data_IF_366190639653
#
_entry.id   IF_366190639653
#
_cell.length_a   1.000
_cell.length_b   1.000
_cell.length_c   1.000
_cell.angle_alpha   90.00
_cell.angle_beta   90.00
_cell.angle_gamma   90.00
#
_symmetry.space_group_name_H-M   'P 1'
#
loop_
_entity.id
_entity.type
_entity.pdbx_description
1 polymer ?
#
# COMPACT_ATOMS: atom_id res chain seq x y z
N UNK A 1 24.18 -13.41 9.05
CA UNK A 1 22.99 -12.90 10.07
C UNK A 1 23.04 -11.72 10.51
N UNK A 2 21.71 -10.85 9.84
CA UNK A 2 20.82 -11.18 9.12
C UNK A 2 20.37 -9.76 8.35
N UNK A 3 19.95 -10.43 7.12
CA UNK A 3 19.15 -9.63 6.30
C UNK A 3 18.44 -10.53 5.61
N UNK A 4 17.46 -10.66 6.02
CA UNK A 4 15.66 -11.40 6.17
C UNK A 4 15.27 -9.88 5.22
N UNK A 5 16.02 -9.89 3.86
CA UNK A 5 15.18 -9.63 2.74
C UNK A 5 13.91 -9.91 2.60
N UNK A 6 12.91 -9.41 3.17
CA UNK A 6 11.41 -9.04 3.07
C UNK A 6 11.50 -8.48 1.43
N UNK A 7 11.39 -8.69 0.74
CA UNK A 7 10.95 -8.08 -0.54
C UNK A 7 9.75 -7.21 -0.64
N UNK A 8 9.94 -6.23 0.19
CA UNK A 8 9.24 -5.19 0.60
C UNK A 8 9.43 -3.78 -0.91
N UNK A 9 8.38 -3.74 -0.72
CA UNK A 9 8.45 -2.38 -2.21
C UNK A 9 7.99 -1.32 -1.28
N UNK A 10 8.69 -0.18 -1.36
CA UNK A 10 8.57 1.41 -0.64
C UNK A 10 8.74 2.11 -1.95
N UNK A 11 6.91 2.97 -1.73
CA UNK A 11 6.43 3.85 -2.48
C UNK A 11 6.10 4.93 -1.73
N UNK A 12 7.03 5.85 -1.71
CA UNK A 12 7.33 7.67 -0.89
C UNK A 12 6.38 8.28 -2.08
N UNK A 13 5.16 8.76 -1.59
CA UNK A 13 4.47 9.93 -2.20
C UNK A 13 4.03 10.89 -1.59
N UNK A 14 5.01 11.31 -0.58
CA UNK A 14 4.74 11.99 0.23
C UNK A 14 5.13 13.78 -0.77
N UNK A 15 4.41 14.79 0.30
CA UNK A 15 3.87 15.79 -0.86
C UNK A 15 3.38 16.13 -2.20
N UNK A 16 2.64 14.90 -2.50
CA UNK A 16 1.65 14.40 -3.51
C UNK A 16 0.61 14.77 -3.33
N UNK A 17 -0.78 15.82 -3.42
CA UNK A 17 -1.77 16.02 -3.12
C UNK A 17 -2.64 15.01 -3.72
N UNK A 18 -4.19 14.79 -2.83
CA UNK A 18 -4.75 13.88 -3.55
C UNK A 18 -5.21 14.49 -5.32
N UNK A 19 -5.31 13.19 -6.26
CA UNK A 19 -5.90 11.92 -5.91
C UNK A 19 -4.65 11.08 -6.39
N UNK A 20 -3.13 11.57 -6.59
CA UNK A 20 -2.05 10.80 -6.88
C UNK A 20 -1.76 9.34 -6.32
N UNK A 21 -2.09 9.81 -4.78
CA UNK A 21 -1.07 8.40 -4.13
C UNK A 21 -2.20 7.26 -4.00
N UNK A 22 -3.25 7.42 -4.04
CA UNK A 22 -3.87 6.60 -4.31
C UNK A 22 -4.38 6.09 -5.53
N UNK A 23 -4.02 6.68 -6.81
CA UNK A 23 -3.49 5.94 -8.35
C UNK A 23 -2.26 5.32 -7.98
N UNK A 24 -1.05 5.77 -7.97
CA UNK A 24 0.37 5.36 -7.61
C UNK A 24 -0.13 3.93 -7.36
N UNK A 25 -0.17 3.61 -5.80
CA UNK A 25 -0.95 2.70 -4.86
C UNK A 25 -1.22 2.10 -5.79
N UNK A 26 -2.39 1.87 -6.07
CA UNK A 26 -3.26 0.84 -7.15
C UNK A 26 -2.53 0.46 -8.25
N UNK A 27 -1.24 1.20 -9.28
CA UNK A 27 -0.82 0.99 -9.95
C UNK A 27 0.40 -0.04 -9.79
N UNK A 28 1.27 0.31 -8.07
CA UNK A 28 2.18 -0.29 -7.90
C UNK A 28 1.51 -1.56 -7.06
N UNK A 29 0.58 -1.79 -5.82
CA UNK A 29 0.23 -3.34 -6.00
C UNK A 29 -0.82 -4.49 -7.63
N UNK A 30 -0.94 -3.06 -8.64
CA UNK A 30 -1.51 -4.09 -9.50
C UNK A 30 0.16 -4.76 -10.50
N UNK A 31 0.89 -4.04 -10.48
CA UNK A 31 2.80 -4.66 -10.82
C UNK A 31 3.10 -5.11 -9.98
N UNK A 32 2.85 -5.37 -8.43
CA UNK A 32 3.47 -6.43 -7.53
C UNK A 32 2.61 -7.70 -7.52
N UNK A 33 3.88 -8.27 -7.23
CA UNK A 33 3.32 -9.81 -7.51
C UNK A 33 2.76 -10.39 -6.17
N UNK A 34 1.74 -11.25 -6.17
CA UNK A 34 1.64 -12.06 -5.10
C UNK A 34 2.37 -12.25 -4.39
N UNK A 35 2.09 -12.28 -2.76
CA UNK A 35 2.91 -12.67 -1.32
C UNK A 35 4.25 -11.41 -1.74
N UNK A 36 4.58 -10.61 -2.80
CA UNK A 36 4.97 -8.86 -1.80
C UNK A 36 4.56 -7.74 -1.04
N UNK A 37 5.34 -7.36 -0.67
CA UNK A 37 4.57 -6.20 0.49
C UNK A 37 5.04 -4.90 -0.29
N UNK A 38 3.90 -4.20 -0.23
CA UNK A 38 4.04 -2.61 -0.43
C UNK A 38 4.51 -1.85 0.93
N UNK A 39 4.77 -0.90 1.09
CA UNK A 39 5.13 -0.03 1.35
C UNK A 39 4.96 1.24 1.58
N UNK A 40 3.52 2.13 1.64
CA UNK A 40 3.17 2.75 1.25
C UNK A 40 3.50 4.53 2.08
N UNK A 41 4.13 5.53 1.64
CA UNK A 41 4.12 6.88 2.79
C UNK A 41 3.70 7.99 1.92
N UNK A 42 2.59 8.29 2.52
CA UNK A 42 1.85 9.26 1.63
C UNK A 42 1.78 10.39 2.95
N UNK A 43 1.49 11.74 2.63
CA UNK A 43 1.27 12.97 3.54
C UNK A 43 -0.58 13.63 3.37
N UNK A 44 -1.19 12.80 2.65
CA UNK A 44 -2.90 12.87 2.48
C UNK A 44 -3.74 12.30 3.35
N UNK A 45 -4.29 13.02 4.17
CA UNK A 45 -5.09 12.39 5.17
C UNK A 45 -6.58 11.66 4.39
N UNK A 46 -6.90 11.61 2.85
CA UNK A 46 -7.58 11.24 1.96
C UNK A 46 -7.47 9.67 2.22
N UNK A 47 -5.72 9.70 1.88
CA UNK A 47 -5.22 8.34 1.75
C UNK A 47 -5.56 7.05 2.79
N UNK A 48 -5.96 7.97 4.07
CA UNK A 48 -6.22 6.71 5.19
C UNK A 48 -7.26 5.85 4.93
N UNK A 49 -8.23 6.61 4.33
CA UNK A 49 -9.43 5.97 3.93
C UNK A 49 -9.38 4.97 2.62
N UNK A 50 -8.99 5.97 1.47
CA UNK A 50 -9.04 5.33 -0.16
C UNK A 50 -7.90 3.99 0.17
N UNK A 51 -6.81 3.83 0.84
CA UNK A 51 -5.67 3.31 0.47
C UNK A 51 -6.60 1.93 0.99
N UNK A 52 -6.77 1.54 2.13
CA UNK A 52 -6.95 0.19 3.13
C UNK A 52 -8.44 -0.26 2.05
N UNK A 53 -9.13 0.90 1.14
CA UNK A 53 -10.18 0.45 0.29
C UNK A 53 -9.91 -0.17 -0.66
N UNK A 54 -8.62 0.46 -1.38
CA UNK A 54 -8.07 -0.04 -2.57
C UNK A 54 -7.42 -1.38 -2.06
N UNK A 55 -6.74 -1.72 -1.41
CA UNK A 55 -6.11 -2.78 -0.94
C UNK A 55 -7.24 -3.94 -0.86
N UNK A 56 -8.74 -3.60 -0.08
CA UNK A 56 -9.62 -5.09 -0.08
C UNK A 56 -10.13 -5.43 -1.59
N UNK A 57 -10.39 -3.72 -2.20
CA UNK A 57 -10.99 -3.85 -3.71
C UNK A 57 -9.76 -5.01 -4.42
N UNK A 58 -8.77 -4.75 -4.50
CA UNK A 58 -6.96 -5.38 -4.83
C UNK A 58 -7.68 -7.00 -4.67
N UNK A 59 -7.98 -7.45 -3.59
CA UNK A 59 -7.91 -8.48 -2.89
C UNK A 59 -6.23 -8.61 -1.81
N UNK A 60 -5.95 -7.84 -2.13
CA UNK A 60 -4.51 -7.47 -1.06
C UNK A 60 -4.94 -7.47 0.67
N UNK A 61 -3.82 -7.96 1.24
CA UNK A 61 -3.61 -7.94 2.76
C UNK A 61 -3.66 -5.82 3.47
N UNK A 62 -3.78 -6.00 3.83
CA UNK A 62 -3.15 -4.11 4.77
C UNK A 62 -2.61 -5.15 6.41
N UNK A 63 -1.50 -4.77 6.31
CA UNK A 63 -0.55 -5.46 7.44
C UNK A 63 -0.49 -4.42 8.87
N UNK A 64 -0.43 -2.76 8.57
CA UNK A 64 -0.56 -1.56 8.99
C UNK A 64 -0.57 -0.99 8.59
N UNK A 65 -0.79 -0.03 9.53
CA UNK A 65 -1.15 1.72 8.69
C UNK A 65 -1.12 2.65 9.95
N UNK A 66 0.02 3.25 9.85
CA UNK A 66 0.20 3.85 10.49
C UNK A 66 -0.08 5.35 10.39
N UNK A 67 -0.10 6.25 11.41
CA UNK A 67 -0.40 7.93 11.32
C UNK A 67 0.74 8.36 12.11
N UNK A 68 1.81 9.39 11.28
CA UNK A 68 2.55 10.50 12.51
C UNK A 68 2.51 11.53 12.24
N UNK A 69 1.74 12.11 12.72
CA UNK A 69 0.99 13.44 12.09
C UNK A 69 0.50 14.07 10.85
N UNK A 70 1.01 14.20 9.85
CA UNK A 70 1.00 14.44 8.83
C UNK A 70 0.86 13.40 7.81
N UNK A 71 2.41 12.64 8.26
CA UNK A 71 2.53 11.34 7.57
C UNK A 71 1.87 10.23 7.93
N UNK A 72 1.25 9.21 6.69
CA UNK A 72 1.20 8.22 6.83
C UNK A 72 1.12 6.94 6.23
N UNK A 73 2.14 6.34 6.85
CA UNK A 73 2.62 4.72 6.53
C UNK A 73 1.69 3.66 6.48
N UNK A 74 1.34 2.99 5.33
CA UNK A 74 0.67 1.93 5.12
C UNK A 74 1.61 0.47 4.50
N UNK A 75 1.42 -0.17 5.14
CA UNK A 75 2.27 -1.45 4.89
C UNK A 75 1.15 -2.91 4.44
N UNK A 76 1.65 -3.26 3.19
CA UNK A 76 0.04 -4.28 2.90
C UNK A 76 1.03 -5.10 2.39
N UNK A 77 0.49 -6.36 1.92
CA UNK A 77 0.78 -7.61 1.02
C UNK A 77 -0.02 -7.72 -0.23
N UNK A 78 0.39 -7.73 -0.76
CA UNK A 78 0.04 -8.21 -2.50
C UNK A 78 -0.71 -9.39 -2.04
N UNK A 79 -2.04 -9.93 -2.30
CA UNK A 79 -2.33 -10.96 -1.82
C UNK A 79 -3.62 -11.31 -3.12
N UNK A 80 -3.62 -12.44 -3.84
CA UNK A 80 -4.58 -12.93 -4.84
C UNK A 80 -5.51 -13.34 -4.18
N UNK A 81 -6.34 -12.85 -3.77
CA UNK A 81 -7.75 -13.49 -3.31
C UNK A 81 -8.44 -13.78 -4.78
N UNK A 82 -8.71 -14.99 -5.74
CA UNK A 82 -9.48 -15.28 -6.62
C UNK A 82 -10.84 -14.10 -6.46
N UNK A 83 -11.47 -13.99 -7.89
CA UNK A 83 -12.33 -12.98 -7.69
C UNK A 83 -13.26 -14.58 -8.10
N UNK A 84 -14.39 -14.70 -6.56
CA UNK A 84 -15.58 -15.81 -6.69
C UNK A 84 -15.59 -16.97 -7.65
N UNK A 85 -15.79 -18.47 -6.86
CA UNK A 85 -16.53 -19.19 -7.55
C UNK A 85 -17.93 -19.39 -7.17
#
# INVERSE_FOLDING_TARGET
>A
MLDDQAESVELDLTGLKCPLPVLRTRKALRALGVGRVLVVTCTDPMAMIDIPNLVREEGARLDSAERDGDRLCFRMTASVKPPHS
#
